data_IF_056024143966
#
_entry.id   IF_056024143966
#
_cell.length_a   1.000
_cell.length_b   1.000
_cell.length_c   1.000
_cell.angle_alpha   90.00
_cell.angle_beta   90.00
_cell.angle_gamma   90.00
#
_symmetry.space_group_name_H-M   'P 1'
#
loop_
_entity.id
_entity.type
_entity.pdbx_description
1 polymer ?
#
# COMPACT_ATOMS: atom_id res chain seq x y z
N UNK A 1 8.75 29.24 -13.33
CA UNK A 1 9.03 28.02 -13.86
C UNK A 1 9.21 27.06 -12.70
N UNK A 2 8.17 26.27 -13.31
CA UNK A 2 7.71 25.21 -12.56
C UNK A 2 9.73 24.53 -11.04
N UNK A 3 9.32 23.73 -10.19
CA UNK A 3 10.32 23.62 -9.45
C UNK A 3 11.02 22.32 -10.30
N UNK A 4 10.05 21.68 -10.75
CA UNK A 4 10.39 20.34 -11.29
C UNK A 4 11.12 20.37 -12.28
N UNK A 5 10.61 21.16 -13.08
CA UNK A 5 11.21 22.25 -14.23
C UNK A 5 12.77 21.86 -14.64
N UNK A 6 13.05 23.01 -13.51
CA UNK A 6 14.64 23.23 -13.62
C UNK A 6 15.44 22.73 -12.81
N UNK A 7 14.72 21.32 -12.07
CA UNK A 7 15.74 20.37 -11.82
C UNK A 7 15.51 19.53 -13.40
N UNK A 8 14.76 19.09 -13.69
CA UNK A 8 14.67 17.95 -15.45
C UNK A 8 15.59 18.79 -16.20
N UNK A 9 15.71 20.27 -16.03
CA UNK A 9 16.88 20.93 -17.15
C UNK A 9 17.83 20.64 -17.01
N UNK A 10 18.07 21.21 -15.28
CA UNK A 10 19.77 20.92 -14.69
C UNK A 10 19.82 19.12 -15.42
N UNK A 11 19.49 18.28 -14.71
CA UNK A 11 19.52 16.97 -14.91
C UNK A 11 19.63 16.55 -16.28
N UNK A 12 19.25 17.44 -17.32
CA UNK A 12 19.27 16.78 -18.95
C UNK A 12 20.95 17.87 -19.04
N UNK A 13 21.10 18.56 -18.49
CA UNK A 13 22.25 19.68 -18.59
C UNK A 13 23.39 18.51 -18.31
N UNK A 14 23.59 18.63 -17.22
CA UNK A 14 24.16 17.22 -16.49
C UNK A 14 25.20 16.41 -17.96
N UNK A 15 24.48 16.09 -18.39
CA UNK A 15 25.61 14.90 -19.62
C UNK A 15 26.58 16.07 -20.02
N UNK A 16 26.57 17.20 -19.43
CA UNK A 16 27.82 17.91 -19.97
C UNK A 16 29.01 18.59 -19.08
N UNK A 17 28.64 18.19 -17.60
CA UNK A 17 29.40 18.12 -16.62
C UNK A 17 29.15 16.88 -15.61
N UNK A 18 30.55 16.84 -15.34
CA UNK A 18 30.13 15.86 -14.22
C UNK A 18 29.93 15.84 -12.88
N UNK A 19 30.33 17.23 -11.98
CA UNK A 19 30.47 17.24 -10.58
C UNK A 19 29.69 17.90 -10.54
N UNK A 20 28.26 18.28 -10.04
CA UNK A 20 27.17 19.28 -9.75
C UNK A 20 26.53 18.72 -8.67
N UNK A 21 26.35 19.77 -7.58
CA UNK A 21 24.88 19.43 -6.57
C UNK A 21 23.46 18.35 -7.03
N UNK A 22 23.58 17.63 -8.00
CA UNK A 22 22.05 17.57 -8.59
C UNK A 22 22.60 15.68 -8.45
N UNK A 23 23.56 15.35 -8.56
CA UNK A 23 24.02 14.14 -8.65
C UNK A 23 23.47 13.36 -7.49
N UNK A 24 22.71 12.14 -7.82
CA UNK A 24 21.87 11.32 -7.32
C UNK A 24 20.24 11.66 -7.23
N UNK A 25 19.65 12.79 -8.18
CA UNK A 25 18.39 13.27 -8.17
C UNK A 25 17.93 12.64 -9.14
N UNK A 26 16.70 12.21 -8.88
CA UNK A 26 16.28 10.89 -10.23
C UNK A 26 14.44 11.85 -10.13
N UNK A 27 13.42 12.25 -11.38
CA UNK A 27 12.93 12.12 -11.61
C UNK A 27 11.82 10.92 -11.49
N UNK A 28 10.57 10.38 -11.18
CA UNK A 28 9.81 9.59 -11.57
C UNK A 28 8.18 9.87 -11.65
N UNK A 29 8.11 10.21 -13.53
CA UNK A 29 6.52 10.44 -13.38
C UNK A 29 5.66 9.57 -13.76
N UNK A 30 4.37 9.55 -13.37
CA UNK A 30 3.10 8.35 -13.72
C UNK A 30 1.79 9.64 -14.19
N UNK A 31 1.23 9.22 -14.97
CA UNK A 31 0.16 9.84 -15.94
C UNK A 31 -1.06 9.23 -16.06
N UNK A 32 -2.06 9.84 -15.33
CA UNK A 32 -3.75 9.16 -15.80
C UNK A 32 -4.62 10.04 -16.60
N UNK A 33 -4.42 9.51 -17.88
CA UNK A 33 -5.04 11.17 -18.81
C UNK A 33 -3.83 11.19 -19.58
N UNK A 34 -4.11 12.08 -20.72
CA UNK A 34 -2.63 12.33 -21.26
C UNK A 34 -3.06 14.23 -20.88
N UNK A 35 -2.33 15.15 -20.96
CA UNK A 35 -1.89 16.08 -21.01
C UNK A 35 -2.36 16.75 -21.99
N UNK A 36 -3.68 17.83 -22.04
CA UNK A 36 -4.22 18.85 -22.99
C UNK A 36 -2.90 19.81 -23.56
N UNK A 37 -2.77 19.93 -24.46
CA UNK A 37 -2.31 21.20 -25.29
C UNK A 37 -2.57 22.60 -25.01
N UNK A 38 -3.40 23.00 -24.22
CA UNK A 38 -3.74 24.21 -23.22
C UNK A 38 -3.22 24.45 -22.32
N UNK A 39 -2.58 22.98 -21.69
CA UNK A 39 -1.95 22.92 -20.56
C UNK A 39 -0.50 22.75 -20.44
N UNK A 40 0.18 23.93 -19.79
CA UNK A 40 2.14 23.85 -19.74
C UNK A 40 2.37 23.21 -18.88
N UNK A 41 1.96 23.32 -17.50
CA UNK A 41 2.31 22.56 -16.27
C UNK A 41 2.62 20.81 -16.24
N UNK A 42 1.45 20.38 -17.51
CA UNK A 42 1.91 18.85 -17.36
C UNK A 42 2.82 18.38 -19.03
N UNK A 43 3.05 19.70 -19.52
CA UNK A 43 3.73 19.36 -21.01
C UNK A 43 4.62 18.65 -20.60
N UNK A 44 4.46 17.24 -21.33
CA UNK A 44 6.29 16.27 -21.84
C UNK A 44 6.32 16.67 -23.15
N UNK A 45 7.63 16.44 -23.59
CA UNK A 45 7.76 16.20 -25.08
C UNK A 45 7.47 15.36 -25.80
N UNK A 46 6.90 14.88 -26.85
CA UNK A 46 6.13 14.54 -27.29
C UNK A 46 4.68 13.78 -26.87
N UNK A 47 4.27 13.98 -26.05
CA UNK A 47 3.40 13.83 -25.32
C UNK A 47 1.61 14.56 -25.11
N UNK A 48 2.18 15.65 -25.55
CA UNK A 48 0.79 16.35 -25.50
C UNK A 48 -0.51 16.02 -26.82
N UNK A 49 -1.35 16.13 -26.32
CA UNK A 49 -2.66 16.11 -27.00
C UNK A 49 -3.46 17.01 -27.12
N UNK A 50 -3.94 17.28 -28.77
CA UNK A 50 -5.45 18.57 -28.62
C UNK A 50 -6.43 17.71 -27.70
N UNK A 51 -7.08 18.17 -27.14
CA UNK A 51 -8.18 17.79 -26.49
C UNK A 51 -8.19 16.05 -25.99
N UNK A 52 -7.10 15.84 -25.45
CA UNK A 52 -7.30 14.47 -24.48
C UNK A 52 -8.69 13.94 -23.79
N UNK A 53 -9.19 12.57 -24.06
CA UNK A 53 -10.25 11.92 -23.30
C UNK A 53 -10.02 11.97 -21.95
N UNK A 54 -11.09 12.56 -21.55
CA UNK A 54 -10.73 12.32 -19.64
C UNK A 54 -10.74 11.02 -19.17
N UNK A 55 -10.03 10.70 -18.04
CA UNK A 55 -9.84 9.24 -17.39
C UNK A 55 -10.23 9.53 -16.17
N UNK A 56 -10.44 8.33 -15.10
CA UNK A 56 -11.53 8.23 -14.17
C UNK A 56 -10.27 8.62 -13.23
N UNK A 57 -10.42 9.41 -12.38
CA UNK A 57 -9.22 10.22 -11.17
C UNK A 57 -9.25 9.68 -9.68
N UNK A 58 -10.59 9.34 -9.94
CA UNK A 58 -11.32 9.59 -7.87
C UNK A 58 -12.48 8.79 -8.27
N UNK A 59 -12.98 8.03 -7.42
CA UNK A 59 -14.50 7.66 -7.33
C UNK A 59 -14.69 8.45 -5.57
N UNK A 60 -15.83 9.09 -6.19
CA UNK A 60 -15.66 10.54 -4.51
C UNK A 60 -17.12 9.81 -3.85
N UNK A 61 -17.73 8.90 -4.60
CA UNK A 61 -19.08 7.91 -3.91
C UNK A 61 -19.42 7.12 -4.15
N UNK A 62 -19.39 5.63 -3.31
CA UNK A 62 -19.98 4.89 -3.36
C UNK A 62 -21.39 4.51 -2.96
N UNK A 63 -22.02 3.30 -3.42
CA UNK A 63 -23.57 2.63 -2.84
C UNK A 63 -23.25 1.08 -2.92
N UNK A 64 -23.56 0.74 -2.00
CA UNK A 64 -23.84 -0.97 -2.39
C UNK A 64 -24.42 -1.44 -2.71
N UNK A 65 -24.34 -2.63 -3.57
CA UNK A 65 -25.30 -2.82 -4.47
C UNK A 65 -26.60 -3.19 -4.59
N UNK A 66 -26.63 -3.71 -2.96
CA UNK A 66 -27.74 -4.62 -2.41
C UNK A 66 -28.47 -3.71 -1.96
N UNK A 67 -29.04 -2.04 -2.17
CA UNK A 67 -29.59 -1.27 -2.18
C UNK A 67 -30.46 -0.79 -3.43
N UNK A 68 -30.27 -1.83 -4.30
CA UNK A 68 -30.85 -2.10 -5.72
C UNK A 68 -31.94 -3.02 -5.38
N UNK A 69 -31.66 -4.02 -4.51
CA UNK A 69 -32.70 -5.13 -4.18
C UNK A 69 -33.68 -4.17 -3.36
N UNK A 70 -35.04 -5.05 -3.79
CA UNK A 70 -36.29 -4.61 -3.34
C UNK A 70 -36.79 -5.47 -1.62
N UNK A 71 -36.47 -6.71 -2.67
CA UNK A 71 -36.87 -7.92 -1.39
C UNK A 71 -36.31 -7.73 -0.16
N UNK A 72 -36.38 -7.44 0.84
CA UNK A 72 -35.81 -7.65 2.16
C UNK A 72 -34.70 -8.58 2.52
N UNK A 73 -35.23 -10.58 2.00
CA UNK A 73 -34.58 -11.56 2.36
C UNK A 73 -33.40 -11.30 1.76
N UNK A 74 -33.90 -11.22 0.44
CA UNK A 74 -32.27 -11.11 -0.65
C UNK A 74 -31.66 -10.16 -0.09
N UNK A 75 -32.04 -9.05 0.39
CA UNK A 75 -31.00 -7.66 0.28
C UNK A 75 -30.32 -7.92 1.54
N UNK A 76 -30.99 -8.83 2.45
CA UNK A 76 -29.91 -8.96 3.53
C UNK A 76 -29.07 -10.26 3.56
N UNK A 77 -29.62 -11.30 2.42
CA UNK A 77 -28.53 -12.55 2.65
C UNK A 77 -27.11 -11.79 1.46
N UNK A 78 -27.69 -11.04 0.32
CA UNK A 78 -26.83 -10.23 -0.42
C UNK A 78 -25.66 -9.84 0.63
N UNK A 79 -25.85 -8.96 1.42
CA UNK A 79 -25.42 -7.87 2.58
C UNK A 79 -23.99 -9.23 3.31
N UNK A 80 -24.61 -10.23 3.76
CA UNK A 80 -23.82 -10.91 4.34
C UNK A 80 -23.35 -11.96 3.69
N UNK A 81 -22.87 -12.09 2.68
CA UNK A 81 -22.45 -12.72 1.22
C UNK A 81 -21.17 -11.74 1.05
N UNK A 82 -21.69 -10.67 0.60
CA UNK A 82 -20.70 -9.36 0.50
C UNK A 82 -19.44 -9.06 1.56
N UNK A 83 -19.91 -8.79 2.58
CA UNK A 83 -19.17 -9.07 4.25
C UNK A 83 -18.14 -10.22 3.86
N UNK A 84 -18.45 -11.75 3.82
CA UNK A 84 -17.82 -12.95 4.00
C UNK A 84 -16.58 -12.58 2.89
N UNK A 85 -17.33 -11.93 1.98
CA UNK A 85 -16.38 -11.90 0.37
C UNK A 85 -15.18 -11.25 0.69
N UNK A 86 -15.26 -9.87 1.48
CA UNK A 86 -14.41 -8.68 1.41
C UNK A 86 -13.66 -9.13 2.53
N UNK A 87 -14.15 -9.44 3.78
CA UNK A 87 -13.19 -9.26 5.63
C UNK A 87 -13.25 -10.96 5.65
N UNK A 88 -13.89 -12.03 5.27
CA UNK A 88 -13.53 -13.40 5.47
C UNK A 88 -13.35 -14.07 4.36
N UNK A 89 -12.63 -13.72 3.37
CA UNK A 89 -12.38 -14.34 1.84
C UNK A 89 -13.42 -15.23 1.36
N UNK A 90 -14.64 -15.24 1.72
CA UNK A 90 -15.65 -15.89 1.58
C UNK A 90 -15.78 -16.94 1.74
N UNK A 91 -15.28 -17.61 2.79
CA UNK A 91 -14.88 -18.91 3.55
C UNK A 91 -15.08 -18.50 5.12
N UNK A 92 -16.42 -17.95 5.45
CA UNK A 92 -16.88 -17.68 6.75
C UNK A 92 -17.61 -16.79 6.99
N UNK A 93 -18.25 -16.88 7.69
CA UNK A 93 -19.30 -15.41 8.04
C UNK A 93 -19.00 -14.20 9.07
N UNK A 94 -20.08 -13.19 8.67
CA UNK A 94 -19.10 -12.14 9.83
C UNK A 94 -20.31 -11.95 10.71
N UNK A 95 -19.34 -12.11 12.35
CA UNK A 95 -20.36 -11.69 13.61
C UNK A 95 -20.15 -10.91 14.08
N UNK A 96 -20.67 -9.87 14.55
CA UNK A 96 -20.54 -8.88 15.13
C UNK A 96 -19.09 -8.29 14.33
N UNK A 97 -17.99 -8.03 15.02
CA UNK A 97 -16.30 -7.61 14.73
C UNK A 97 -15.90 -8.88 14.09
N UNK A 98 -16.18 -9.89 13.92
CA UNK A 98 -14.71 -10.97 14.05
C UNK A 98 -15.19 -12.00 12.61
N UNK A 99 -14.77 -13.18 11.80
CA UNK A 99 -14.99 -13.49 11.19
C UNK A 99 -15.13 -14.98 11.92
N UNK A 100 -16.60 -16.05 11.36
CA UNK A 100 -16.61 -17.20 11.95
C UNK A 100 -16.28 -18.26 10.46
N UNK A 101 -14.78 -18.75 10.61
CA UNK A 101 -14.49 -18.90 9.80
C UNK A 101 -15.30 -20.80 9.11
N UNK A 102 -15.26 -21.23 8.47
CA UNK A 102 -15.66 -22.35 7.78
C UNK A 102 -14.55 -23.42 8.14
N UNK A 103 -15.25 -24.95 8.59
CA UNK A 103 -13.90 -25.94 8.74
C UNK A 103 -12.72 -26.26 7.48
N UNK A 104 -13.16 -26.03 6.15
CA UNK A 104 -12.03 -25.72 4.81
C UNK A 104 -11.19 -24.78 5.01
N UNK A 105 -11.19 -23.45 5.84
CA UNK A 105 -10.37 -22.65 5.98
C UNK A 105 -9.67 -22.23 7.20
N UNK A 106 -9.26 -23.54 7.63
CA UNK A 106 -8.24 -23.61 8.58
C UNK A 106 -7.00 -24.00 7.79
N UNK A 107 -5.55 -23.49 8.53
CA UNK A 107 -4.82 -23.73 8.17
C UNK A 107 -4.03 -24.79 8.98
N UNK A 108 -2.51 -25.37 8.28
CA UNK A 108 -1.74 -26.62 8.41
C UNK A 108 -1.71 -27.01 9.91
N UNK A 109 -2.11 -26.05 10.26
CA UNK A 109 -1.88 -25.76 12.19
C UNK A 109 -3.20 -25.96 12.88
N UNK A 110 -3.98 -25.94 12.31
CA UNK A 110 -5.87 -26.08 12.60
C UNK A 110 -5.96 -24.56 13.49
N UNK A 111 -5.66 -23.24 12.80
CA UNK A 111 -5.93 -21.82 13.10
C UNK A 111 -6.76 -21.39 12.08
N UNK A 112 -8.20 -20.74 12.18
CA UNK A 112 -8.86 -19.74 11.88
C UNK A 112 -7.77 -19.11 10.90
N UNK A 113 -7.75 -19.36 9.21
CA UNK A 113 -7.01 -18.79 8.29
C UNK A 113 -8.27 -18.04 6.92
N UNK A 114 -9.37 -17.39 7.22
CA UNK A 114 -10.57 -17.21 6.65
C UNK A 114 -10.02 -15.32 6.39
N UNK A 115 -9.35 -14.55 7.16
CA UNK A 115 -9.33 -13.27 8.11
C UNK A 115 -8.23 -12.85 7.36
N UNK A 116 -7.40 -11.90 6.29
CA UNK A 116 -6.29 -12.34 6.41
C UNK A 116 -5.56 -11.70 7.16
N UNK A 117 -4.02 -11.93 7.69
CA UNK A 117 -3.50 -11.58 8.15
C UNK A 117 -2.09 -11.15 7.50
N UNK A 118 -2.27 -9.14 7.46
CA UNK A 118 -1.39 -8.89 6.53
C UNK A 118 0.29 -8.78 7.53
N UNK A 119 1.15 -8.78 6.45
CA UNK A 119 2.88 -8.62 7.13
C UNK A 119 2.81 -7.42 7.45
N UNK A 120 3.37 -7.24 8.87
CA UNK A 120 3.33 -5.33 8.97
C UNK A 120 5.11 -5.42 8.88
N UNK A 121 5.00 -4.14 7.84
CA UNK A 121 5.95 -3.48 7.44
C UNK A 121 6.52 -2.68 7.97
N UNK A 122 8.20 -3.16 8.71
CA UNK A 122 9.05 -2.55 9.66
C UNK A 122 9.60 -1.12 9.03
N UNK A 123 9.71 0.22 9.17
CA UNK A 123 10.37 1.05 8.81
C UNK A 123 11.31 1.97 9.41
N UNK A 124 12.37 2.80 9.43
CA UNK A 124 13.01 3.06 10.10
C UNK A 124 12.20 4.85 10.50
N UNK A 125 12.56 5.22 11.53
CA UNK A 125 11.24 6.18 11.93
C UNK A 125 11.51 7.40 10.57
N UNK A 126 10.69 8.07 10.16
CA UNK A 126 10.88 9.40 8.95
C UNK A 126 11.68 10.36 9.73
N UNK A 127 11.39 10.55 11.17
CA UNK A 127 11.67 11.95 11.75
C UNK A 127 13.15 11.86 12.59
N UNK A 128 13.77 10.30 12.55
CA UNK A 128 14.64 10.13 13.77
C UNK A 128 15.48 9.63 13.00
N UNK A 129 16.56 10.24 12.25
CA UNK A 129 17.56 9.62 11.65
C UNK A 129 18.68 8.58 12.65
N UNK A 130 19.21 7.49 12.21
CA UNK A 130 20.00 6.83 13.14
C UNK A 130 20.74 6.89 13.61
N UNK A 131 21.70 7.05 14.45
CA UNK A 131 22.77 7.37 15.17
C UNK A 131 23.41 6.16 15.25
N UNK A 132 25.16 6.15 16.15
CA UNK A 132 26.06 4.89 16.18
C UNK A 132 25.35 4.51 17.48
N UNK A 133 24.01 4.98 18.08
CA UNK A 133 23.89 4.46 19.38
C UNK A 133 22.49 4.51 19.31
N UNK A 134 21.43 4.64 18.48
CA UNK A 134 20.37 4.96 18.76
C UNK A 134 19.32 4.57 16.95
N UNK A 135 18.83 3.63 17.17
CA UNK A 135 17.97 3.71 15.79
C UNK A 135 16.73 3.63 16.63
N UNK A 136 15.76 4.52 15.96
CA UNK A 136 13.99 4.22 16.06
C UNK A 136 13.21 3.52 14.56
N UNK A 137 12.18 2.47 14.71
CA UNK A 137 11.82 2.09 14.10
C UNK A 137 9.98 1.93 14.32
N UNK A 138 9.20 2.00 13.59
CA UNK A 138 7.97 2.18 13.30
C UNK A 138 7.12 1.08 12.20
N UNK A 139 6.05 1.26 12.42
CA UNK A 139 5.04 0.34 11.85
C UNK A 139 3.45 0.68 11.85
N UNK A 140 2.92 0.22 10.70
CA UNK A 140 1.19 0.75 11.04
C UNK A 140 1.00 -0.82 11.71
N UNK A 141 -0.20 -0.48 12.45
CA UNK A 141 -1.07 -1.89 12.77
C UNK A 141 -1.55 -2.59 11.35
N UNK A 142 -1.46 -3.58 11.42
CA UNK A 142 -1.92 -4.99 10.65
C UNK A 142 -3.43 -5.11 10.80
N UNK A 143 -4.28 -4.85 11.98
CA UNK A 143 -5.40 -5.12 12.56
C UNK A 143 -6.83 -4.85 11.13
N UNK A 144 -6.93 -5.38 10.87
CA UNK A 144 -8.31 -4.82 10.05
C UNK A 144 -9.32 -4.41 10.88
N UNK A 145 -10.42 -3.74 10.22
CA UNK A 145 -12.12 -3.41 11.01
C UNK A 145 -12.26 -4.48 11.82
N UNK A 146 -12.44 -5.59 10.64
CA UNK A 146 -13.72 -6.81 11.17
C UNK A 146 -12.04 -8.05 10.52
N UNK A 147 -12.76 -8.74 11.62
CA UNK A 147 -12.23 -10.02 11.31
C UNK A 147 -10.70 -10.47 12.50
N UNK A 148 -9.58 -10.69 12.11
CA UNK A 148 -7.97 -10.99 12.53
C UNK A 148 -7.94 -9.74 13.85
N UNK A 149 -7.90 -10.19 15.43
CA UNK A 149 -7.36 -9.56 15.99
C UNK A 149 -5.83 -9.65 16.17
N UNK A 150 -5.02 -8.21 16.29
CA UNK A 150 -3.19 -8.56 16.62
C UNK A 150 -3.69 -9.14 18.24
N UNK A 151 -2.79 -9.87 18.72
CA UNK A 151 -2.37 -10.34 20.37
C UNK A 151 -1.12 -9.58 20.52
N UNK A 152 -0.30 -9.97 19.70
CA UNK A 152 1.29 -9.17 20.06
C UNK A 152 1.84 -8.96 18.77
N UNK A 153 3.05 -8.42 18.78
CA UNK A 153 3.77 -7.94 17.69
C UNK A 153 5.98 -8.37 18.12
N UNK A 154 6.08 -9.38 17.38
CA UNK A 154 7.71 -9.91 18.01
C UNK A 154 8.23 -9.66 17.14
N UNK A 155 9.22 -8.81 17.83
CA UNK A 155 10.49 -7.86 17.37
C UNK A 155 11.72 -8.67 17.55
N UNK A 156 12.34 -9.16 16.61
CA UNK A 156 13.76 -9.82 16.85
C UNK A 156 15.02 -9.23 16.38
N UNK A 157 16.15 -8.79 17.25
CA UNK A 157 17.06 -7.95 16.33
C UNK A 157 18.81 -8.89 17.15
N UNK A 158 19.44 -8.42 16.40
CA UNK A 158 20.64 -9.27 16.62
C UNK A 158 21.90 -8.14 15.45
N UNK A 159 22.89 -8.03 16.15
CA UNK A 159 24.17 -7.37 16.14
C UNK A 159 24.51 -8.73 14.74
N UNK A 160 25.10 -8.68 13.73
CA UNK A 160 26.06 -9.50 12.86
C UNK A 160 27.10 -8.64 12.82
N UNK A 161 28.25 -10.08 12.84
CA UNK A 161 29.62 -9.93 13.24
C UNK A 161 30.39 -10.09 12.01
N UNK A 162 31.36 -9.71 11.43
CA UNK A 162 31.88 -9.64 10.15
C UNK A 162 32.82 -11.22 10.25
N UNK A 163 32.98 -12.42 11.12
CA UNK A 163 33.00 -13.74 11.06
C UNK A 163 31.89 -14.80 11.35
N UNK A 164 31.27 -15.60 10.44
CA UNK A 164 30.76 -16.26 9.76
C UNK A 164 29.77 -17.24 10.39
N UNK A 165 30.29 -17.07 12.36
CA UNK A 165 29.99 -18.05 13.37
C UNK A 165 28.63 -17.84 13.59
N UNK A 166 27.92 -16.93 13.30
CA UNK A 166 26.66 -15.78 13.55
C UNK A 166 25.48 -16.63 12.78
N UNK A 167 25.67 -16.97 11.86
CA UNK A 167 24.78 -17.25 10.76
C UNK A 167 23.43 -18.46 11.32
N UNK A 168 23.29 -19.03 11.98
CA UNK A 168 21.85 -19.73 12.41
C UNK A 168 21.62 -19.63 13.95
N UNK A 169 21.59 -18.78 14.60
CA UNK A 169 21.49 -18.31 15.94
C UNK A 169 20.50 -18.09 16.38
N UNK A 170 18.98 -18.09 16.14
CA UNK A 170 18.08 -17.73 17.17
C UNK A 170 18.17 -17.87 18.66
N UNK A 171 18.45 -16.54 19.51
CA UNK A 171 17.86 -16.57 20.79
C UNK A 171 16.49 -15.98 21.01
#
# INVERSE_FOLDING_TARGET
>A
MPFITYLSGLLTAQMLSDDQLISGVEIRCEEKGRCPSTCHLCRRPGKEQLSPTPVLLEINRVVPLYTLIQDNGTKEAFKSALMSSYWCSGKGDVIDDWCRCDLSAFDASGLPNCSPLPQPVLRLSPTVEPSSTVVSLEWVDVQPAIGTKVSDYILQHKKVDEYTDTDLYTV
#
